data_IF_477449635656
#
_entry.id   IF_477449635656
#
_cell.length_a   1.000
_cell.length_b   1.000
_cell.length_c   1.000
_cell.angle_alpha   90.00
_cell.angle_beta   90.00
_cell.angle_gamma   90.00
#
_symmetry.space_group_name_H-M   'P 1'
#
loop_
_entity.id
_entity.type
_entity.pdbx_description
1 polymer ?
#
# COMPACT_ATOMS: atom_id res chain seq x y z
N UNK A 1 -20.21 -24.96 -1.88
CA UNK A 1 -20.72 -24.24 -0.95
C UNK A 1 -20.23 -22.38 -1.26
N UNK A 2 -21.16 -22.14 -0.42
CA UNK A 2 -20.47 -20.39 -0.67
C UNK A 2 -19.29 -20.45 -0.46
N UNK A 3 -18.36 -19.63 -1.48
CA UNK A 3 -17.04 -18.98 -1.16
C UNK A 3 -16.87 -18.51 0.29
N UNK A 4 -16.11 -19.05 0.95
CA UNK A 4 -15.65 -18.02 2.59
C UNK A 4 -14.04 -17.14 1.64
N UNK A 5 -14.32 -15.96 2.42
CA UNK A 5 -13.63 -15.08 2.49
C UNK A 5 -13.39 -14.39 4.05
N UNK A 6 -12.00 -14.18 3.96
CA UNK A 6 -11.16 -13.47 5.30
C UNK A 6 -10.99 -12.44 4.66
N UNK A 7 -11.59 -10.86 5.37
CA UNK A 7 -10.49 -9.72 5.32
C UNK A 7 -9.58 -9.65 6.69
N UNK A 8 -8.52 -9.73 6.21
CA UNK A 8 -7.36 -9.85 7.17
C UNK A 8 -6.82 -7.94 7.70
N UNK A 9 -7.44 -7.58 8.72
CA UNK A 9 -7.36 -6.11 9.07
C UNK A 9 -8.09 -5.53 8.80
N UNK A 10 -8.41 -4.48 9.86
CA UNK A 10 -9.95 -3.71 10.44
C UNK A 10 -9.57 -2.54 9.83
N UNK A 11 -8.55 -2.29 9.42
CA UNK A 11 -8.43 -0.92 9.42
C UNK A 11 -9.24 -0.50 7.94
N UNK A 12 -9.22 0.79 7.91
CA UNK A 12 -9.73 1.69 6.29
C UNK A 12 -9.94 0.55 4.94
N UNK A 13 -8.99 -0.25 4.62
CA UNK A 13 -9.45 -0.71 3.70
C UNK A 13 -9.82 -1.95 3.44
N UNK A 14 -9.73 -2.87 5.20
CA UNK A 14 -10.42 -3.70 5.50
C UNK A 14 -11.99 -3.38 5.47
N UNK A 15 -12.05 -2.42 6.23
CA UNK A 15 -13.73 -1.78 6.51
C UNK A 15 -13.98 -1.74 5.03
N UNK A 16 -13.65 -1.37 4.61
CA UNK A 16 -14.09 -1.00 2.79
C UNK A 16 -14.08 -2.74 2.66
N UNK A 17 -13.76 -2.99 2.45
CA UNK A 17 -13.39 -4.51 1.57
C UNK A 17 -14.52 -5.78 2.62
N UNK A 18 -14.50 -5.48 3.78
CA UNK A 18 -15.35 -6.14 4.34
C UNK A 18 -16.69 -5.69 4.52
N UNK A 19 -17.22 -4.53 4.34
CA UNK A 19 -18.28 -3.99 4.40
C UNK A 19 -18.92 -4.25 3.20
N UNK A 20 -18.55 -3.43 2.34
CA UNK A 20 -18.97 -4.21 0.35
C UNK A 20 -19.54 -5.79 0.12
N UNK A 21 -18.61 -6.30 0.43
CA UNK A 21 -18.45 -7.69 0.29
C UNK A 21 -19.46 -8.34 1.14
N UNK A 22 -19.59 -7.97 2.41
CA UNK A 22 -21.15 -8.78 3.51
C UNK A 22 -22.28 -7.88 2.69
N UNK A 23 -22.07 -6.70 2.64
CA UNK A 23 -23.31 -6.18 1.64
C UNK A 23 -23.24 -6.56 0.46
N UNK A 24 -22.89 -7.33 -0.47
CA UNK A 24 -23.18 -7.85 -1.20
C UNK A 24 -23.41 -9.19 -1.51
N UNK A 25 -23.39 -9.66 -0.09
CA UNK A 25 -23.99 -11.28 0.56
C UNK A 25 -22.99 -12.05 0.39
N UNK A 26 -21.84 -12.04 0.51
CA UNK A 26 -20.86 -13.13 0.47
C UNK A 26 -20.17 -13.18 2.15
N UNK A 27 -20.02 -14.48 2.34
CA UNK A 27 -19.86 -14.83 3.36
C UNK A 27 -18.63 -14.58 4.06
N UNK A 28 -18.26 -13.66 4.98
CA UNK A 28 -17.13 -12.53 5.13
C UNK A 28 -16.88 -12.71 6.61
N UNK A 29 -15.75 -13.10 7.14
CA UNK A 29 -14.94 -13.02 8.34
C UNK A 29 -13.95 -11.88 8.15
N UNK A 30 -14.34 -10.59 8.95
CA UNK A 30 -12.70 -9.93 9.43
C UNK A 30 -12.31 -10.09 10.29
N UNK A 31 -11.22 -10.41 10.29
CA UNK A 31 -9.97 -10.74 11.03
C UNK A 31 -9.67 -9.79 11.84
N UNK A 32 -9.21 -9.15 12.93
CA UNK A 32 -9.21 -8.42 13.80
C UNK A 32 -7.58 -9.33 14.18
N UNK A 33 -5.97 -8.47 14.02
CA UNK A 33 -4.72 -9.30 14.41
C UNK A 33 -4.63 -9.66 15.86
N UNK A 34 -4.88 -8.23 16.56
CA UNK A 34 -4.21 -8.14 18.05
C UNK A 34 -5.20 -7.50 18.71
N UNK A 35 -6.66 -6.74 18.37
CA UNK A 35 -7.41 -6.32 19.62
C UNK A 35 -8.80 -7.27 19.35
N UNK A 36 -8.86 -8.10 20.29
CA UNK A 36 -10.22 -8.63 20.37
C UNK A 36 -11.42 -7.26 20.64
N UNK A 37 -11.33 -6.29 21.31
CA UNK A 37 -12.34 -5.22 21.42
C UNK A 37 -12.37 -4.83 19.99
N UNK A 38 -11.86 -4.16 19.35
CA UNK A 38 -12.03 -4.16 17.81
C UNK A 38 -13.02 -4.97 17.29
N UNK A 39 -13.02 -6.58 17.53
CA UNK A 39 -13.46 -7.81 17.23
C UNK A 39 -15.40 -7.87 17.16
N UNK A 40 -14.83 -7.63 18.88
CA UNK A 40 -16.24 -7.18 19.78
C UNK A 40 -17.11 -6.54 19.13
N UNK A 41 -16.98 -5.15 19.12
CA UNK A 41 -16.86 -3.80 18.48
C UNK A 41 -17.84 -4.26 17.32
N UNK A 42 -17.01 -5.05 16.48
CA UNK A 42 -17.72 -4.79 15.25
C UNK A 42 -18.53 -5.69 14.63
N UNK A 43 -18.82 -6.70 15.80
CA UNK A 43 -19.76 -7.65 15.69
C UNK A 43 -20.80 -6.82 16.79
N UNK A 44 -20.53 -6.33 17.43
CA UNK A 44 -22.10 -5.47 18.10
C UNK A 44 -22.53 -4.52 17.69
N UNK A 45 -22.08 -3.30 16.90
CA UNK A 45 -22.49 -2.36 16.68
C UNK A 45 -22.24 -2.26 14.77
N UNK A 46 -21.79 -3.45 13.96
CA UNK A 46 -21.85 -3.52 13.05
C UNK A 46 -20.26 -2.67 12.34
N UNK A 47 -20.35 -2.12 10.60
CA UNK A 47 -19.56 -0.87 9.96
C UNK A 47 -20.27 -0.18 9.11
N UNK A 48 -20.21 1.09 9.70
CA UNK A 48 -20.21 2.39 8.56
C UNK A 48 -19.47 2.62 7.80
N UNK A 49 -20.13 2.48 5.87
CA UNK A 49 -18.94 3.50 5.24
C UNK A 49 -19.69 4.23 4.63
N UNK A 50 -18.70 5.68 4.17
CA UNK A 50 -19.26 6.58 3.46
C UNK A 50 -17.95 7.46 2.75
N UNK A 51 -18.71 8.03 2.10
CA UNK A 51 -18.25 8.47 0.99
C UNK A 51 -18.21 8.27 -0.54
N UNK A 52 -17.67 6.94 -1.08
CA UNK A 52 -17.80 6.51 -2.10
C UNK A 52 -19.24 5.34 -2.21
N UNK A 53 -20.34 6.15 -3.10
CA UNK A 53 -21.51 5.69 -3.11
C UNK A 53 -22.11 6.13 -1.68
N UNK A 54 -23.73 5.80 -1.54
CA UNK A 54 -24.68 6.07 -0.61
C UNK A 54 -23.87 5.57 0.79
N UNK A 55 -24.05 6.56 1.95
CA UNK A 55 -23.74 5.96 3.20
C UNK A 55 -24.86 5.06 3.14
N UNK A 56 -23.49 3.61 4.21
CA UNK A 56 -24.79 2.55 4.56
C UNK A 56 -24.04 2.12 5.69
N UNK A 57 -24.91 1.59 6.54
CA UNK A 57 -23.87 0.57 7.61
C UNK A 57 -24.75 -1.07 7.91
N UNK A 58 -23.69 -1.73 7.53
CA UNK A 58 -24.05 -3.16 7.60
C UNK A 58 -23.31 -3.84 8.88
N UNK A 59 -23.96 -5.01 9.07
CA UNK A 59 -23.78 -6.00 10.54
C UNK A 59 -22.66 -6.51 9.69
N UNK A 60 -21.55 -7.08 10.12
CA UNK A 60 -20.51 -7.73 9.97
C UNK A 60 -19.41 -8.84 11.25
N UNK A 61 -20.00 -10.02 10.70
CA UNK A 61 -18.53 -11.05 10.96
C UNK A 61 -16.95 -10.69 11.36
N UNK A 62 -16.79 -10.64 12.66
CA UNK A 62 -15.23 -10.42 12.92
C UNK A 62 -14.74 -11.36 14.39
N UNK A 63 -13.74 -11.60 13.99
CA UNK A 63 -12.84 -12.96 14.90
C UNK A 63 -11.67 -12.36 15.17
N UNK A 64 -11.11 -12.30 16.33
CA UNK A 64 -9.74 -12.29 16.76
C UNK A 64 -8.73 -13.52 15.98
N UNK A 65 -7.76 -13.09 14.97
CA UNK A 65 -6.80 -13.92 14.47
C UNK A 65 -6.65 -15.10 15.14
N UNK A 66 -6.09 -15.40 16.25
CA UNK A 66 -5.63 -15.74 17.20
C UNK A 66 -6.52 -17.05 17.84
N UNK A 67 -7.73 -16.42 17.57
CA UNK A 67 -9.04 -17.43 18.44
C UNK A 67 -9.99 -18.22 17.27
N UNK A 68 -9.40 -17.89 15.61
CA UNK A 68 -9.98 -18.95 15.06
C UNK A 68 -9.98 -20.18 15.17
N UNK A 69 -10.84 -20.86 15.17
CA UNK A 69 -10.78 -22.46 15.15
C UNK A 69 -9.86 -23.00 13.82
N UNK A 70 -8.46 -23.96 14.40
CA UNK A 70 -7.95 -24.65 13.05
C UNK A 70 -8.83 -25.39 12.07
N UNK A 71 -10.03 -25.33 12.30
CA UNK A 71 -11.08 -25.74 11.01
C UNK A 71 -11.25 -24.89 10.33
N UNK A 72 -11.46 -23.64 10.62
CA UNK A 72 -11.99 -22.68 10.06
C UNK A 72 -11.04 -22.37 8.35
N UNK A 73 -11.51 -22.89 7.54
CA UNK A 73 -10.78 -22.89 6.18
C UNK A 73 -11.45 -21.81 4.94
N UNK A 74 -10.47 -20.56 3.83
CA UNK A 74 -11.05 -19.72 3.43
C UNK A 74 -10.74 -20.03 2.24
N UNK A 75 -11.41 -19.41 1.46
CA UNK A 75 -11.15 -19.78 -0.40
C UNK A 75 -10.34 -18.35 -0.41
N UNK A 76 -10.49 -17.41 0.12
CA UNK A 76 -9.88 -16.22 0.11
C UNK A 76 -9.53 -15.39 1.26
N UNK A 77 -7.99 -14.78 1.29
CA UNK A 77 -7.62 -13.80 1.76
C UNK A 77 -7.39 -12.65 1.61
N UNK A 78 -8.50 -11.52 2.27
CA UNK A 78 -7.72 -9.93 1.47
C UNK A 78 -6.74 -9.61 2.55
N UNK A 79 -5.53 -9.65 2.31
CA UNK A 79 -4.75 -9.27 2.98
C UNK A 79 -4.62 -7.14 3.08
N UNK A 80 -5.52 -6.63 3.99
CA UNK A 80 -5.69 -5.38 4.20
C UNK A 80 -4.83 -4.23 5.40
N UNK A 81 -4.10 -5.33 6.34
CA UNK A 81 -3.15 -4.85 7.26
C UNK A 81 -1.97 -4.04 6.65
N UNK A 82 -1.65 -3.44 7.33
CA UNK A 82 -0.12 -2.65 6.80
C UNK A 82 1.21 -3.93 6.94
N UNK A 83 1.99 -3.59 6.13
CA UNK A 83 3.30 -4.76 5.56
C UNK A 83 3.83 -5.09 6.80
N UNK A 84 3.84 -4.18 8.01
CA UNK A 84 4.74 -4.58 9.03
C UNK A 84 3.90 -6.20 9.99
N UNK A 85 1.87 -5.55 10.32
CA UNK A 85 1.57 -6.76 10.27
C UNK A 85 1.33 -7.93 9.64
N UNK A 86 1.80 -7.70 8.42
CA UNK A 86 1.64 -8.90 7.49
C UNK A 86 2.82 -9.84 7.93
N UNK A 87 4.41 -9.22 8.14
CA UNK A 87 5.58 -10.07 8.25
C UNK A 87 5.22 -10.84 9.29
N UNK A 88 4.32 -10.78 10.50
CA UNK A 88 4.00 -11.29 11.71
C UNK A 88 3.00 -12.39 11.76
N UNK A 89 2.28 -11.95 11.06
CA UNK A 89 1.02 -12.47 11.12
C UNK A 89 0.56 -13.62 9.48
N UNK A 90 1.57 -13.78 8.72
CA UNK A 90 1.40 -14.64 7.78
C UNK A 90 1.53 -15.58 7.97
N UNK A 91 2.44 -16.34 8.31
CA UNK A 91 1.96 -17.99 8.56
C UNK A 91 0.86 -18.07 9.28
N UNK A 92 -0.11 -17.66 10.23
CA UNK A 92 -0.95 -18.04 10.73
C UNK A 92 -2.29 -17.79 9.83
N UNK A 93 -2.40 -16.76 9.09
CA UNK A 93 -3.01 -16.30 7.88
C UNK A 93 -2.97 -17.47 6.72
N UNK A 94 -2.03 -18.22 6.38
CA UNK A 94 -1.59 -19.19 5.56
C UNK A 94 -2.04 -20.46 6.08
N UNK A 95 -1.86 -20.39 7.25
CA UNK A 95 -2.59 -21.94 7.95
C UNK A 95 -4.53 -21.98 7.48
N UNK A 96 -4.75 -20.91 7.60
CA UNK A 96 -6.43 -20.55 7.42
C UNK A 96 -7.12 -20.72 5.69
N UNK A 97 -6.19 -20.89 4.99
CA UNK A 97 -6.10 -20.58 3.40
C UNK A 97 -6.32 -22.33 3.18
N UNK A 98 -7.20 -22.17 2.39
CA UNK A 98 -7.39 -23.73 1.81
C UNK A 98 -6.28 -23.63 0.66
N UNK A 99 -6.35 -25.67 0.19
CA UNK A 99 -5.27 -25.71 -0.64
C UNK A 99 -5.41 -25.04 -1.93
N UNK A 100 -6.24 -24.82 -2.40
CA UNK A 100 -6.92 -24.19 -3.61
C UNK A 100 -7.33 -22.96 -3.71
N UNK A 101 -7.31 -22.32 -2.22
CA UNK A 101 -7.38 -20.64 -2.10
C UNK A 101 -6.26 -19.71 -2.84
N UNK A 102 -6.60 -18.41 -2.76
CA UNK A 102 -5.48 -17.87 -2.26
C UNK A 102 -5.33 -16.59 -1.08
N UNK A 103 -4.37 -15.83 -0.79
CA UNK A 103 -4.02 -14.74 -0.56
C UNK A 103 -3.67 -13.63 -1.66
N UNK A 104 -4.35 -12.11 -1.23
CA UNK A 104 -4.47 -11.19 -1.74
C UNK A 104 -4.08 -10.47 -1.19
N UNK A 105 -2.73 -9.93 -1.20
CA UNK A 105 -2.31 -8.79 -0.69
C UNK A 105 -2.76 -7.44 -1.67
N UNK A 106 -2.89 -6.47 -0.48
CA UNK A 106 -3.50 -5.08 -1.05
C UNK A 106 -2.67 -4.00 -0.27
N UNK A 107 -1.23 -4.07 0.04
CA UNK A 107 -0.36 -3.08 0.87
C UNK A 107 0.10 -2.81 -0.67
N UNK A 108 0.37 -1.55 -0.12
CA UNK A 108 1.81 -0.59 -1.15
C UNK A 108 3.11 -1.34 -0.86
N UNK A 109 3.59 -1.65 -1.96
CA UNK A 109 5.29 -2.18 -2.06
C UNK A 109 4.98 -3.01 -2.67
N UNK A 110 5.76 -4.38 -2.82
CA UNK A 110 5.91 -5.41 -3.31
C UNK A 110 6.30 -6.33 -2.66
N UNK A 111 5.36 -7.11 -1.81
CA UNK A 111 5.55 -8.05 -0.62
C UNK A 111 5.89 -9.46 -1.24
N UNK A 112 5.84 -9.99 -2.37
CA UNK A 112 6.04 -11.23 -2.77
C UNK A 112 6.77 -11.88 -2.61
N UNK A 113 8.00 -11.52 -2.16
CA UNK A 113 9.15 -12.24 -1.60
C UNK A 113 8.88 -13.05 0.04
N UNK A 114 8.08 -12.29 0.62
CA UNK A 114 7.63 -12.08 1.76
C UNK A 114 6.07 -13.46 1.68
N UNK A 115 5.37 -13.06 0.99
CA UNK A 115 4.54 -14.18 0.57
C UNK A 115 4.63 -15.77 0.46
N UNK A 116 5.50 -15.50 -0.84
CA UNK A 116 6.56 -16.99 -1.09
C UNK A 116 7.12 -17.61 -0.16
N UNK A 117 7.35 -16.99 1.81
CA UNK A 117 7.81 -17.85 2.77
C UNK A 117 6.54 -18.70 3.38
N UNK A 118 5.51 -18.79 2.84
CA UNK A 118 3.97 -18.99 3.76
C UNK A 118 3.21 -19.95 2.36
N UNK A 119 3.18 -19.27 1.17
CA UNK A 119 2.86 -20.09 0.58
C UNK A 119 3.33 -20.07 -1.04
N UNK A 120 3.04 -21.36 -1.84
CA UNK A 120 3.71 -21.71 -3.25
C UNK A 120 2.59 -20.09 -4.13
N UNK A 121 3.79 -19.31 -5.08
CA UNK A 121 3.69 -18.55 -6.05
C UNK A 121 1.73 -18.71 -6.83
N UNK A 122 1.50 -19.97 -6.83
CA UNK A 122 0.23 -20.25 -7.25
C UNK A 122 -0.94 -19.88 -6.46
N UNK A 123 -0.87 -19.77 -5.22
CA UNK A 123 -1.98 -19.38 -4.25
C UNK A 123 -1.70 -17.74 -4.07
N UNK A 124 -1.38 -16.81 -4.80
CA UNK A 124 -1.24 -15.62 -4.85
C UNK A 124 -1.62 -14.44 -5.98
N UNK A 125 -2.34 -13.76 -5.56
CA UNK A 125 -3.14 -12.94 -6.71
C UNK A 125 -2.99 -12.06 -6.11
N UNK A 126 -2.15 -10.91 -6.49
CA UNK A 126 -1.50 -9.50 -6.48
C UNK A 126 -3.08 -8.69 -6.44
N UNK A 127 -3.52 -7.74 -5.75
CA UNK A 127 -4.23 -6.63 -5.57
C UNK A 127 -3.43 -5.42 -5.74
N UNK A 128 -3.32 -4.33 -6.57
CA UNK A 128 -2.90 -3.15 -6.40
C UNK A 128 -4.23 -2.39 -6.41
N UNK A 129 -4.07 -1.63 -5.12
CA UNK A 129 -5.37 -0.80 -4.63
C UNK A 129 -4.99 0.45 -4.94
N UNK A 130 -5.91 1.12 -5.92
CA UNK A 130 -5.75 2.70 -6.37
C UNK A 130 -7.05 3.51 -5.46
N UNK A 131 -7.50 2.73 -4.29
CA UNK A 131 -8.49 3.07 -3.67
C UNK A 131 -8.14 3.43 -2.32
N UNK A 132 -8.90 4.63 -1.16
CA UNK A 132 -8.08 4.60 0.19
C UNK A 132 -9.15 4.68 0.62
N UNK A 133 -8.97 5.16 2.07
CA UNK A 133 -9.81 5.48 2.80
C UNK A 133 -9.65 5.97 4.17
N UNK A 134 -10.27 6.79 5.40
CA UNK A 134 -9.86 7.12 6.49
C UNK A 134 -10.92 6.19 7.90
N UNK A 135 -10.40 5.73 8.59
CA UNK A 135 -11.29 5.81 10.00
C UNK A 135 -11.48 7.21 10.83
N UNK A 136 -12.80 7.20 10.16
CA UNK A 136 -13.45 9.09 11.19
C UNK A 136 -13.70 8.79 12.78
N UNK A 137 -13.82 7.64 12.76
CA UNK A 137 -14.46 6.99 14.56
C UNK A 137 -14.79 5.20 14.34
N UNK A 138 -14.80 5.11 15.54
CA UNK A 138 -14.58 3.55 15.78
C UNK A 138 -15.57 3.04 15.13
N UNK A 139 -15.78 1.92 14.15
CA UNK A 139 -16.91 1.86 13.36
C UNK A 139 -17.41 2.41 12.00
N UNK A 140 -16.39 3.93 12.22
CA UNK A 140 -17.16 5.01 10.88
C UNK A 140 -15.74 4.98 10.08
N UNK A 141 -15.89 4.61 8.73
CA UNK A 141 -14.92 4.85 7.84
C UNK A 141 -15.32 5.97 6.76
N UNK A 142 -14.58 6.33 6.37
CA UNK A 142 -14.11 6.79 4.60
C UNK A 142 -13.86 6.21 3.91
N UNK A 143 -14.60 6.07 2.24
CA UNK A 143 -14.20 5.66 1.88
C UNK A 143 -13.99 6.33 0.53
N UNK A 144 -12.53 6.60 -0.18
CA UNK A 144 -12.60 6.67 -1.27
C UNK A 144 -12.67 6.18 -2.62
N UNK A 145 -13.15 7.25 -3.66
CA UNK A 145 -12.79 6.84 -4.98
C UNK A 145 -11.64 5.87 -5.55
N UNK A 146 -11.43 5.31 -6.42
CA UNK A 146 -10.56 4.30 -7.39
C UNK A 146 -10.92 3.15 -7.68
N UNK A 147 -10.17 2.39 -7.80
CA UNK A 147 -10.03 1.20 -8.70
C UNK A 147 -8.65 0.10 -8.28
N UNK A 148 -9.08 -1.20 -9.16
CA UNK A 148 -8.16 -2.71 -8.43
C UNK A 148 -7.90 -2.69 -9.43
N UNK A 149 -6.37 -3.45 -9.57
CA UNK A 149 -5.90 -4.09 -11.02
C UNK A 149 -5.28 -5.44 -10.13
N UNK A 150 -6.15 -6.87 -10.92
CA UNK A 150 -5.64 -7.79 -9.96
C UNK A 150 -4.35 -8.49 -11.42
N UNK A 151 -3.58 -9.57 -10.89
CA UNK A 151 -2.81 -10.09 -11.36
C UNK A 151 -2.09 -11.10 -10.24
N UNK A 152 -1.94 -12.53 -11.37
CA UNK A 152 -0.89 -13.76 -11.12
C UNK A 152 0.66 -13.21 -11.14
N UNK A 153 0.92 -14.25 -11.00
CA UNK A 153 2.28 -14.99 -11.82
C UNK A 153 2.08 -16.10 -12.90
N UNK A 154 2.84 -16.27 -13.67
CA UNK A 154 2.93 -17.69 -14.26
C UNK A 154 2.54 -18.82 -13.70
N UNK A 155 2.30 -19.48 -12.58
CA UNK A 155 1.95 -20.15 -11.61
C UNK A 155 0.87 -19.94 -11.66
N UNK A 156 0.02 -18.76 -11.09
CA UNK A 156 -1.35 -18.79 -10.52
C UNK A 156 -2.63 -19.08 -11.62
N UNK A 157 -3.14 -20.02 -11.44
CA UNK A 157 -4.43 -20.56 -12.41
C UNK A 157 -4.95 -19.35 -12.46
N UNK A 158 -5.62 -18.75 -13.87
CA UNK A 158 -6.41 -17.37 -14.53
C UNK A 158 -7.36 -18.06 -14.06
N UNK A 159 -8.07 -18.97 -13.67
CA UNK A 159 -9.49 -18.89 -12.67
C UNK A 159 -9.35 -18.38 -11.42
N UNK A 160 -8.28 -18.71 -10.93
CA UNK A 160 -8.42 -18.05 -9.40
C UNK A 160 -8.33 -16.45 -9.27
N UNK A 161 -7.65 -15.92 -10.68
CA UNK A 161 -7.55 -14.63 -10.75
C UNK A 161 -8.69 -13.98 -10.81
N UNK A 162 -9.28 -14.79 -11.63
CA UNK A 162 -11.08 -14.16 -12.16
C UNK A 162 -12.03 -14.37 -11.25
N UNK A 163 -11.75 -15.44 -10.39
CA UNK A 163 -12.48 -14.94 -9.04
C UNK A 163 -12.11 -14.62 -8.34
N UNK A 164 -10.91 -13.98 -7.95
CA UNK A 164 -10.44 -12.71 -7.01
C UNK A 164 -11.13 -11.21 -7.70
N UNK A 165 -11.16 -11.48 -8.62
CA UNK A 165 -11.49 -10.18 -9.57
C UNK A 165 -12.84 -9.91 -9.46
N UNK A 166 -13.59 -10.64 -9.36
CA UNK A 166 -15.17 -10.59 -9.90
C UNK A 166 -15.51 -10.25 -8.27
N UNK A 167 -15.04 -11.11 -7.14
CA UNK A 167 -15.04 -10.40 -5.28
C UNK A 167 -14.70 -8.99 -5.29
N UNK A 168 -13.67 -8.89 -5.71
CA UNK A 168 -12.63 -7.12 -5.76
C UNK A 168 -13.84 -6.48 -6.54
N UNK A 169 -14.17 -6.80 -7.24
CA UNK A 169 -15.41 -6.06 -8.68
C UNK A 169 -16.64 -5.34 -7.77
N UNK A 170 -17.17 -6.59 -6.90
CA UNK A 170 -18.06 -5.58 -5.65
C UNK A 170 -18.07 -4.71 -4.78
N UNK A 171 -16.73 -4.56 -4.50
CA UNK A 171 -15.80 -3.37 -3.92
C UNK A 171 -15.75 -2.04 -4.44
N UNK A 172 -14.91 -2.01 -5.98
CA UNK A 172 -14.45 -1.29 -6.99
C UNK A 172 -14.30 -2.19 -8.22
N UNK A 173 -14.67 -0.60 -9.30
CA UNK A 173 -14.17 -1.33 -10.40
C UNK A 173 -12.54 -2.25 -10.85
N UNK A 174 -12.70 -2.97 -10.99
CA UNK A 174 -11.50 -4.18 -11.02
C UNK A 174 -11.06 -4.64 -12.38
N UNK A 175 -10.23 -4.75 -12.96
CA UNK A 175 -9.05 -5.18 -13.68
C UNK A 175 -8.14 -6.10 -13.63
N UNK A 176 -8.41 -7.30 -14.60
CA UNK A 176 -6.84 -8.03 -14.52
C UNK A 176 -6.27 -7.65 -15.49
N UNK A 177 -4.44 -7.77 -15.06
CA UNK A 177 -3.63 -7.43 -15.69
C UNK A 177 -3.07 -8.77 -15.81
N UNK A 178 -2.26 -8.98 -17.03
CA UNK A 178 -1.01 -9.79 -17.50
C UNK A 178 0.10 -9.54 -16.52
N UNK A 179 0.10 -7.83 -16.83
CA UNK A 179 1.53 -7.39 -15.76
C UNK A 179 1.16 -6.76 -15.10
N UNK A 180 0.95 -7.31 -13.72
CA UNK A 180 0.56 -6.86 -11.96
C UNK A 180 2.26 -6.03 -12.05
N UNK A 181 3.17 -6.45 -11.90
CA UNK A 181 3.99 -6.18 -11.54
C UNK A 181 4.79 -4.68 -12.11
N UNK A 182 3.91 -4.38 -13.73
CA UNK A 182 3.99 -3.04 -13.62
C UNK A 182 3.32 -2.36 -13.23
N UNK A 183 1.91 -2.42 -12.36
CA UNK A 183 1.36 -1.93 -11.82
C UNK A 183 1.77 -1.10 -10.52
N UNK A 184 2.28 -2.55 -9.66
CA UNK A 184 3.46 -2.30 -8.41
C UNK A 184 4.17 -1.84 -8.33
N UNK A 185 4.90 -0.89 -9.54
CA UNK A 185 6.07 -0.23 -9.31
C UNK A 185 4.83 1.41 -9.63
N UNK A 186 4.15 1.21 -10.66
CA UNK A 186 3.61 2.11 -10.66
C UNK A 186 2.78 2.95 -9.31
N UNK A 187 2.15 2.21 -8.41
CA UNK A 187 2.26 2.43 -7.12
C UNK A 187 3.61 2.57 -6.09
N UNK A 188 4.36 2.04 -6.35
CA UNK A 188 5.46 1.93 -5.39
C UNK A 188 6.00 3.26 -5.63
N UNK A 189 6.06 3.62 -6.84
CA UNK A 189 7.00 4.66 -7.12
C UNK A 189 6.55 5.81 -6.62
N UNK A 190 5.02 6.37 -6.55
CA UNK A 190 4.46 7.65 -6.24
C UNK A 190 4.65 7.57 -4.47
N UNK A 191 4.24 6.48 -3.98
CA UNK A 191 4.51 6.23 -2.53
C UNK A 191 6.42 6.27 -2.00
N UNK A 192 6.98 5.93 -2.91
CA UNK A 192 8.17 6.37 -2.31
C UNK A 192 8.99 7.94 -2.58
N UNK A 193 8.40 8.37 -3.72
CA UNK A 193 8.30 9.90 -3.81
C UNK A 193 7.94 10.82 -2.34
N UNK A 194 6.61 10.65 -2.62
CA UNK A 194 5.50 12.01 -2.22
C UNK A 194 5.55 11.39 -0.01
N UNK A 195 5.39 10.13 0.02
CA UNK A 195 4.90 10.04 1.81
C UNK A 195 6.56 10.25 2.25
N UNK A 196 7.13 10.09 1.71
CA UNK A 196 8.91 10.04 2.79
C UNK A 196 9.18 11.49 2.95
N UNK A 197 9.25 12.42 1.60
CA UNK A 197 9.52 13.50 1.43
C UNK A 197 8.75 14.55 2.32
N UNK A 198 7.05 14.15 2.30
CA UNK A 198 6.16 15.32 3.51
C UNK A 198 6.86 14.82 4.60
N UNK A 199 6.64 13.39 4.84
CA UNK A 199 7.30 13.34 6.33
C UNK A 199 8.57 13.95 6.98
N UNK A 200 9.39 14.12 6.37
CA UNK A 200 10.85 14.78 6.35
C UNK A 200 10.73 16.24 6.14
N UNK A 201 9.97 16.53 5.40
CA UNK A 201 9.85 18.07 4.74
C UNK A 201 9.01 18.82 5.87
N UNK A 202 8.16 18.22 6.76
CA UNK A 202 6.86 18.56 7.45
C UNK A 202 5.51 19.47 6.20
N UNK A 203 5.98 18.95 4.80
CA UNK A 203 5.24 19.50 3.67
C UNK A 203 3.82 18.54 3.94
N UNK A 204 2.77 19.33 3.42
CA UNK A 204 1.57 18.38 3.10
C UNK A 204 1.66 17.89 1.85
N UNK A 205 1.37 16.70 1.91
CA UNK A 205 1.38 15.66 0.61
C UNK A 205 0.79 16.01 -0.75
N UNK A 206 0.22 16.90 -0.84
CA UNK A 206 -0.25 17.54 -2.18
C UNK A 206 1.56 19.06 -2.54
N UNK A 207 1.38 19.34 -1.80
CA UNK A 207 2.60 20.44 -1.74
C UNK A 207 3.98 20.26 -1.58
N UNK A 208 4.01 18.94 -1.64
CA UNK A 208 5.46 18.38 -2.11
C UNK A 208 5.86 18.00 -3.50
N UNK A 209 4.53 17.79 -4.00
CA UNK A 209 4.87 17.91 -5.63
C UNK A 209 5.30 19.34 -6.15
N UNK A 210 5.02 20.81 -6.11
CA UNK A 210 5.05 21.97 -6.07
C UNK A 210 5.69 22.63 -5.32
N UNK A 211 6.56 22.25 -4.98
CA UNK A 211 7.62 22.63 -3.68
C UNK A 211 8.94 22.71 -4.49
N UNK A 212 9.89 23.80 -4.60
CA UNK A 212 11.35 23.65 -4.73
C UNK A 212 12.26 22.64 -4.92
N UNK A 213 12.04 22.80 -4.01
CA UNK A 213 13.34 22.48 -2.58
C UNK A 213 13.62 20.79 -2.71
N UNK A 214 11.66 19.89 -2.84
CA UNK A 214 11.71 18.74 -3.54
C UNK A 214 12.27 18.23 -4.12
N UNK A 215 11.93 18.74 -5.41
CA UNK A 215 12.53 18.33 -6.74
C UNK A 215 13.38 18.34 -7.04
N UNK A 216 14.83 18.08 -6.63
CA UNK A 216 16.06 17.30 -6.23
C UNK A 216 15.75 15.86 -5.62
N UNK A 217 15.43 15.68 -4.71
CA UNK A 217 15.08 14.58 -4.00
C UNK A 217 13.85 13.70 -5.20
N UNK A 218 12.99 14.22 -5.19
CA UNK A 218 12.22 13.48 -6.25
C UNK A 218 13.22 13.23 -7.43
N UNK A 219 14.12 13.81 -7.99
CA UNK A 219 14.79 13.66 -9.76
C UNK A 219 15.91 12.27 -8.71
N UNK A 220 16.69 12.58 -7.51
CA UNK A 220 17.66 11.28 -7.26
C UNK A 220 16.73 10.21 -7.10
N UNK A 221 15.33 9.90 -6.23
CA UNK A 221 14.73 8.95 -6.24
C UNK A 221 14.00 8.06 -7.21
N UNK A 222 13.23 9.13 -8.40
CA UNK A 222 13.23 8.82 -9.68
C UNK A 222 14.32 8.27 -10.49
N UNK A 223 15.29 8.70 -10.04
CA UNK A 223 16.44 7.82 -11.31
C UNK A 223 17.08 6.19 -10.75
N UNK A 224 16.57 6.16 -9.28
CA UNK A 224 17.15 5.08 -8.83
C UNK A 224 15.79 4.30 -8.84
N UNK A 225 14.54 4.89 -8.66
CA UNK A 225 13.05 3.74 -9.40
C UNK A 225 13.72 3.46 -10.50
N UNK A 226 13.64 4.15 -11.56
CA UNK A 226 14.16 3.76 -12.78
C UNK A 226 14.60 2.56 -13.66
N UNK A 227 15.67 2.86 -12.88
CA UNK A 227 17.30 1.36 -12.64
C UNK A 227 16.89 0.55 -12.09
N UNK A 228 15.90 0.72 -10.88
CA UNK A 228 15.43 -0.74 -10.22
C UNK A 228 14.86 -1.55 -10.68
N UNK A 229 13.85 -0.81 -11.24
CA UNK A 229 12.62 -1.37 -11.95
C UNK A 229 13.05 -2.36 -13.57
N UNK A 230 14.01 -1.47 -14.00
CA UNK A 230 14.58 -1.61 -15.29
C UNK A 230 15.23 -3.48 -14.82
N UNK A 231 15.87 -3.48 -13.74
CA UNK A 231 16.77 -4.32 -13.36
C UNK A 231 16.07 -5.68 -12.78
N UNK A 232 14.81 -5.06 -12.54
CA UNK A 232 13.43 -6.22 -12.19
C UNK A 232 12.84 -6.71 -13.01
N UNK A 233 13.32 -6.41 -14.27
CA UNK A 233 12.58 -6.48 -15.44
C UNK A 233 11.27 -5.62 -16.23
N UNK A 234 11.04 -4.52 -15.48
CA UNK A 234 10.25 -3.63 -15.43
C UNK A 234 10.19 -2.68 -16.08
N UNK A 235 10.92 -2.14 -17.34
CA UNK A 235 11.04 -0.74 -17.60
C UNK A 235 10.05 -0.22 -17.58
N UNK A 236 10.45 1.28 -17.06
CA UNK A 236 9.69 2.17 -17.04
C UNK A 236 9.38 3.28 -17.91
N UNK A 237 8.71 3.77 -18.78
CA UNK A 237 7.98 5.30 -19.69
C UNK A 237 8.91 6.48 -18.85
N UNK A 238 8.00 6.49 -17.18
CA UNK A 238 7.85 7.59 -16.91
C UNK A 238 7.40 7.16 -15.03
N UNK A 239 8.46 7.97 -14.13
CA UNK A 239 8.02 8.06 -13.11
C UNK A 239 7.11 9.19 -13.00
N UNK A 240 6.11 9.38 -11.83
CA UNK A 240 5.13 10.73 -11.86
C UNK A 240 5.55 11.40 -12.89
N UNK A 241 5.11 10.89 -14.24
CA UNK A 241 4.65 11.93 -15.83
C UNK A 241 6.08 12.32 -16.31
N UNK A 242 6.90 11.98 -15.50
CA UNK A 242 8.36 12.82 -15.81
C UNK A 242 9.28 11.17 -16.56
N UNK A 243 9.91 11.61 -17.55
CA UNK A 243 10.94 10.31 -17.90
C UNK A 243 12.10 10.29 -17.49
N UNK A 244 12.78 9.52 -17.59
CA UNK A 244 14.20 9.52 -16.95
C UNK A 244 14.91 10.96 -17.30
N UNK A 245 14.86 11.26 -18.46
CA UNK A 245 15.76 12.43 -18.77
C UNK A 245 14.79 13.81 -18.31
N UNK A 246 14.14 13.77 -18.34
CA UNK A 246 13.62 15.18 -17.33
C UNK A 246 14.06 14.98 -16.13
N UNK A 247 14.04 13.84 -15.49
CA UNK A 247 14.18 13.75 -13.95
C UNK A 247 15.70 14.16 -14.01
N UNK A 248 16.86 13.71 -15.07
CA UNK A 248 17.95 14.37 -14.73
C UNK A 248 18.45 15.44 -15.53
N UNK A 249 17.27 16.05 -15.76
CA UNK A 249 17.91 17.41 -16.10
C UNK A 249 17.49 18.33 -15.00
N UNK A 250 16.89 18.03 -13.97
CA UNK A 250 16.32 18.66 -12.65
C UNK A 250 17.52 18.30 -11.68
N UNK A 251 18.30 17.27 -11.65
CA UNK A 251 19.42 16.65 -11.00
C UNK A 251 20.66 17.73 -11.52
N UNK A 252 20.48 17.72 -12.67
CA UNK A 252 21.73 18.28 -13.45
C UNK A 252 21.32 20.28 -12.83
N UNK A 253 20.94 20.57 -12.79
CA UNK A 253 19.76 22.19 -12.29
C UNK A 253 19.62 22.50 -13.38
N UNK A 254 19.53 21.79 -14.67
CA UNK A 254 18.78 22.61 -15.59
C UNK A 254 17.39 22.93 -16.38
N UNK A 255 16.97 22.35 -15.19
CA UNK A 255 15.17 21.90 -15.12
C UNK A 255 14.49 22.09 -13.95
N UNK A 256 13.82 23.05 -13.39
CA UNK A 256 13.49 23.53 -11.80
C UNK A 256 12.14 21.86 -11.46
N UNK A 257 11.94 21.38 -12.55
CA UNK A 257 11.24 19.87 -12.19
C UNK A 257 9.29 20.65 -11.93
N UNK A 258 9.48 21.84 -12.12
CA UNK A 258 7.93 22.54 -11.51
C UNK A 258 7.30 22.63 -13.11
N UNK A 259 7.89 22.28 -14.56
CA UNK A 259 7.32 22.88 -15.80
C UNK A 259 6.05 21.63 -15.56
N UNK A 260 5.89 20.72 -15.13
CA UNK A 260 4.70 19.71 -15.06
C UNK A 260 3.98 19.62 -14.02
N UNK A 261 4.18 20.65 -13.12
CA UNK A 261 3.17 20.55 -11.51
C UNK A 261 1.93 20.87 -12.08
N UNK A 262 1.47 21.21 -13.44
CA UNK A 262 -0.08 21.70 -13.69
C UNK A 262 -0.70 20.46 -13.90
N UNK A 263 -0.16 19.02 -14.18
CA UNK A 263 -0.74 17.77 -14.76
C UNK A 263 -1.03 17.48 -13.41
N UNK A 264 -0.36 17.72 -12.04
CA UNK A 264 -0.74 16.82 -10.99
C UNK A 264 -1.84 17.86 -10.24
N UNK A 265 -3.32 16.84 -10.46
CA UNK A 265 -4.54 17.39 -9.93
C UNK A 265 -4.06 17.67 -8.61
N UNK A 266 -4.60 18.80 -8.09
CA UNK A 266 -4.11 19.21 -6.77
C UNK A 266 -4.89 18.04 -5.83
N UNK A 267 -3.76 17.56 -4.42
CA UNK A 267 -4.78 16.56 -3.44
C UNK A 267 -5.05 18.15 -2.68
N UNK A 268 -6.16 17.79 -2.41
CA UNK A 268 -7.02 18.27 -0.83
C UNK A 268 -5.84 19.04 -0.32
N UNK A 269 -6.11 20.49 -0.07
CA UNK A 269 -5.18 20.90 1.01
C UNK A 269 -4.89 20.49 2.09
N UNK A 270 -4.28 20.67 2.79
CA UNK A 270 -3.98 19.69 4.16
C UNK A 270 -3.81 18.20 4.30
N UNK A 271 -3.79 17.57 3.41
CA UNK A 271 -3.57 16.46 3.51
C UNK A 271 -2.20 15.87 4.00
N UNK A 272 -2.31 15.26 5.25
CA UNK A 272 -1.16 14.75 5.72
C UNK A 272 -0.76 13.38 5.47
N UNK A 273 0.70 13.26 4.92
CA UNK A 273 0.91 11.70 4.87
C UNK A 273 0.94 10.76 5.89
N UNK A 274 0.88 9.78 5.30
CA UNK A 274 0.33 8.35 5.70
C UNK A 274 1.52 8.27 6.97
N UNK A 275 2.60 8.43 7.16
CA UNK A 275 3.99 7.93 7.52
C UNK A 275 3.60 9.35 9.12
N UNK A 276 3.59 10.53 8.75
CA UNK A 276 3.28 11.74 9.56
C UNK A 276 1.98 11.15 10.50
N UNK A 277 0.66 10.74 9.57
CA UNK A 277 -0.50 10.54 10.37
C UNK A 277 -0.25 9.26 11.86
N UNK A 278 0.88 8.23 11.10
CA UNK A 278 1.15 6.94 11.96
C UNK A 278 2.28 7.41 12.69
N UNK A 279 3.39 8.72 12.99
CA UNK A 279 4.00 8.95 13.94
C UNK A 279 2.97 9.67 15.32
N UNK A 280 1.68 10.18 14.44
CA UNK A 280 1.22 11.07 15.66
C UNK A 280 0.15 9.98 16.69
N UNK A 281 -0.26 8.58 15.80
CA UNK A 281 -0.67 7.93 16.57
C UNK A 281 0.19 6.80 17.32
N UNK A 282 1.50 6.86 17.70
CA UNK A 282 2.20 5.76 17.68
C UNK A 282 2.41 4.22 17.33
N UNK A 283 2.22 4.79 15.61
CA UNK A 283 2.15 3.34 14.73
C UNK A 283 3.28 3.25 13.37
N UNK A 284 4.02 1.82 13.67
CA UNK A 284 5.04 1.83 13.26
C UNK A 284 4.53 1.67 11.55
N UNK A 285 6.07 2.55 11.06
CA UNK A 285 5.59 3.32 9.76
C UNK A 285 6.43 1.92 9.07
N UNK A 286 5.63 2.32 7.60
CA UNK A 286 5.87 0.95 6.25
C UNK A 286 7.36 0.90 5.25
N UNK A 287 7.72 2.31 5.41
CA UNK A 287 9.20 2.89 4.87
C UNK A 287 9.81 1.78 4.90
N UNK A 288 9.76 0.62 5.32
CA UNK A 288 11.02 -0.37 5.23
C UNK A 288 10.62 -1.31 3.97
N UNK A 289 9.23 -1.58 3.59
CA UNK A 289 8.09 -2.53 3.04
C UNK A 289 7.73 -1.40 1.60
N UNK A 290 8.43 0.18 1.53
CA UNK A 290 8.26 0.73 0.50
C UNK A 290 9.82 1.13 -0.26
N UNK A 291 10.22 2.13 0.19
CA UNK A 291 11.49 2.70 0.23
C UNK A 291 12.75 1.53 0.33
N UNK A 292 12.41 0.93 1.30
CA UNK A 292 13.24 -0.32 1.64
C UNK A 292 13.14 -1.40 0.65
N UNK A 293 12.24 -1.89 0.26
CA UNK A 293 11.73 -2.76 -1.01
C UNK A 293 12.87 -2.43 -2.48
N UNK A 294 12.56 -1.24 -2.45
CA UNK A 294 14.16 -0.86 -3.71
C UNK A 294 15.12 -0.48 -3.04
N UNK A 295 15.59 -0.48 -2.14
CA UNK A 295 16.73 -0.94 -1.32
C UNK A 295 17.15 -2.16 -1.64
N UNK A 296 16.69 -3.25 -1.30
CA UNK A 296 16.45 -4.96 -1.39
C UNK A 296 16.43 -5.18 -2.57
N UNK A 297 15.80 -4.90 -3.67
CA UNK A 297 15.85 -5.30 -5.07
C UNK A 297 16.83 -4.37 -5.27
N UNK A 298 17.97 -3.36 -5.23
CA UNK A 298 18.77 -2.41 -5.52
C UNK A 298 20.28 -3.27 -5.14
N UNK A 299 20.17 -3.88 -3.99
CA UNK A 299 20.91 -5.33 -3.52
C UNK A 299 21.46 -6.43 -4.36
N UNK A 300 19.73 -6.78 -4.64
CA UNK A 300 19.66 -8.13 -5.47
C UNK A 300 20.23 -7.99 -6.52
N UNK A 301 20.06 -6.76 -7.70
CA UNK A 301 20.40 -6.17 -8.87
C UNK A 301 21.71 -6.03 -8.90
N UNK A 302 22.41 -5.31 -7.94
CA UNK A 302 23.69 -4.75 -8.15
C UNK A 302 23.27 -2.94 -8.33
N UNK A 303 22.37 -2.40 -8.24
CA UNK A 303 21.61 -1.26 -8.12
C UNK A 303 22.09 -0.43 -7.27
N UNK A 304 22.79 0.79 -7.29
CA UNK A 304 22.92 1.41 -6.16
C UNK A 304 21.98 2.37 -6.32
N UNK A 305 21.55 2.52 -4.37
CA UNK A 305 20.33 3.23 -4.18
C UNK A 305 20.35 4.21 -3.04
N UNK A 306 21.53 5.00 -3.24
CA UNK A 306 21.82 6.00 -2.14
C UNK A 306 20.59 7.22 -1.72
N UNK A 307 20.08 7.21 -2.75
CA UNK A 307 18.42 8.34 -2.21
C UNK A 307 17.75 7.63 -1.29
N UNK A 308 17.17 6.63 -1.60
CA UNK A 308 16.37 5.91 -1.18
C UNK A 308 16.83 5.23 0.51
N UNK A 309 18.50 4.63 0.46
CA UNK A 309 18.73 4.91 1.85
C UNK A 309 18.66 6.16 2.84
N UNK A 310 19.65 7.21 1.94
CA UNK A 310 18.94 8.27 2.92
C UNK A 310 17.65 8.87 3.32
N UNK A 311 16.87 8.58 2.36
CA UNK A 311 15.62 8.89 2.75
C UNK A 311 14.98 7.76 3.91
N UNK A 312 15.35 6.74 3.96
CA UNK A 312 14.72 5.74 4.86
C UNK A 312 15.48 5.78 6.09
N UNK A 313 16.74 6.38 6.54
CA UNK A 313 17.35 6.97 7.46
C UNK A 313 16.68 8.19 8.30
N UNK A 314 16.72 8.97 7.23
CA UNK A 314 15.74 10.47 7.82
C UNK A 314 14.39 9.91 8.30
N UNK A 315 13.83 9.00 7.66
CA UNK A 315 12.23 8.97 8.25
C UNK A 315 12.42 8.56 9.47
N UNK A 316 12.81 7.64 9.64
CA UNK A 316 13.26 6.65 10.91
C UNK A 316 13.91 8.08 12.33
N UNK A 317 14.78 8.83 11.79
CA UNK A 317 15.31 9.73 12.37
C UNK A 317 14.12 10.61 13.31
N UNK A 318 13.17 10.63 12.50
CA UNK A 318 11.69 11.79 12.72
C UNK A 318 10.57 10.45 13.28
N UNK A 319 11.05 9.21 12.96
CA UNK A 319 9.86 8.18 13.76
C UNK A 319 10.30 8.53 15.16
N UNK A 320 11.79 7.95 15.48
CA UNK A 320 11.97 8.10 16.93
C UNK A 320 11.92 9.58 17.49
N UNK A 321 12.06 10.46 16.84
CA UNK A 321 11.84 11.77 17.64
C UNK A 321 13.30 12.67 17.68
N UNK A 322 14.15 11.81 17.19
CA UNK A 322 15.67 12.58 16.77
C UNK A 322 15.61 13.69 16.15
N UNK A 323 15.01 13.61 14.83
CA UNK A 323 14.87 14.86 14.26
C UNK A 323 13.48 15.23 13.91
N UNK A 324 13.33 16.83 14.08
CA UNK A 324 12.54 17.19 13.65
C UNK A 324 12.30 17.45 11.98
N UNK A 325 10.77 17.08 11.59
CA UNK A 325 10.59 16.94 9.75
C UNK A 325 10.64 18.88 9.98
N UNK A 326 11.09 19.22 8.46
CA UNK A 326 11.45 20.56 8.33
C UNK A 326 12.23 20.67 6.94
N UNK A 327 12.09 21.69 6.30
CA UNK A 327 13.03 21.87 4.97
C UNK A 327 14.58 21.87 5.54
N UNK A 328 14.77 22.14 6.62
CA UNK A 328 16.93 21.75 6.68
C UNK A 328 16.89 20.27 7.04
N UNK A 329 16.05 19.60 7.68
CA UNK A 329 16.17 18.51 7.43
C UNK A 329 16.18 17.63 5.85
N UNK A 330 15.01 17.85 5.37
CA UNK A 330 15.35 17.77 3.64
C UNK A 330 16.64 18.44 3.02
N UNK A 331 16.58 19.79 3.30
CA UNK A 331 18.13 20.15 2.82
C UNK A 331 19.23 18.96 3.23
N UNK A 332 19.63 18.55 4.19
CA UNK A 332 20.55 18.03 4.52
C UNK A 332 20.36 16.83 3.93
N UNK A 333 19.28 16.13 3.60
CA UNK A 333 19.37 14.27 3.12
C UNK A 333 19.53 14.84 1.73
N UNK A 334 19.25 15.93 0.92
CA UNK A 334 19.50 16.11 -0.46
C UNK A 334 21.08 16.78 -0.32
N UNK A 335 21.99 17.46 0.32
CA UNK A 335 23.23 17.23 0.68
C UNK A 335 24.47 15.77 0.54
N UNK A 336 23.62 14.92 0.80
CA UNK A 336 24.24 13.47 0.98
C UNK A 336 23.66 12.42 0.29
N UNK A 337 23.32 12.71 -1.01
CA UNK A 337 22.82 11.91 -2.10
C UNK A 337 23.54 12.99 -3.24
#
# INVERSE_FOLDING_TARGET
MPCKIAVAGTGAIGAMMGGWLTRSGYDVTMLSLYRAEQARRLNRDGLTLVGYGPEFQTPVRAELLAQLPASEQFDFIFLTMKSNALAETLSALAAHLKPEGALIPMQNGINDVLLEQAVPRRQIVTCVTFAGGAQLAPGRFMNHDGHFYLGGTEDTPSELVRQAADIAGHVRPTEITSNIRAFQWDKLSRVCLSVPTACISGLFLGDVFLHPETQRLFAALALELFAVAEADGCPRQTVEEKTRAEWQAVLDGRSTGLECAEKFKPWPPGIVDAYTADIRKGLPLEIDFTNGVVIDLGMRYHVPTPANQAVLRAVHTVERGEEQAGLDLLRRVCAAI
#
